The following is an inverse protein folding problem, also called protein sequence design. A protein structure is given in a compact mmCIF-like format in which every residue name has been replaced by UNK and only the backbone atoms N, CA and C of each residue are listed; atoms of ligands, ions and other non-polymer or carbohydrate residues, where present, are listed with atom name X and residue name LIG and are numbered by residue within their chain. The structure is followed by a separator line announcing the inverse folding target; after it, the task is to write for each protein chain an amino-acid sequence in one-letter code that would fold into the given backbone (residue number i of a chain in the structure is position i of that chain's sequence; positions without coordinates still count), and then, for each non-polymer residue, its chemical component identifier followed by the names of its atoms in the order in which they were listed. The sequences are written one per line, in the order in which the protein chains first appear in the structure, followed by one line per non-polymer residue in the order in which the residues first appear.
data_IF_915550669331
#
_entry.id   IF_915550669331
#
_cell.length_a   1.000
_cell.length_b   1.000
_cell.length_c   1.000
_cell.angle_alpha   90.00
_cell.angle_beta   90.00
_cell.angle_gamma   90.00
#
_symmetry.space_group_name_H-M   'P 1'
#
loop_
_entity.id
_entity.type
_entity.pdbx_description
1 polymer ?
#
# COMPACT_ATOMS: atom_id res chain seq x y z
N UNK A 1 5.61 -13.80 6.37
CA UNK A 1 4.79 -12.84 6.56
C UNK A 1 3.56 -13.16 7.62
N UNK A 2 3.45 -14.40 7.75
CA UNK A 2 2.24 -14.68 8.78
C UNK A 2 2.45 -14.43 9.88
N UNK A 3 3.97 -14.50 10.88
CA UNK A 3 4.67 -14.11 12.01
C UNK A 3 4.55 -12.60 12.05
N UNK A 4 4.39 -11.79 11.27
CA UNK A 4 3.90 -10.38 11.44
C UNK A 4 2.45 -10.12 11.41
N UNK A 5 1.39 -10.75 10.96
CA UNK A 5 0.01 -10.80 11.48
C UNK A 5 -0.36 -11.20 12.49
N UNK A 6 0.27 -12.02 13.07
CA UNK A 6 -0.29 -13.09 14.62
C UNK A 6 0.20 -12.28 15.15
N UNK A 7 1.13 -11.29 15.31
CA UNK A 7 1.96 -10.21 15.94
C UNK A 7 0.92 -8.46 16.25
N UNK A 8 0.01 -8.87 15.39
CA UNK A 8 -0.38 -7.20 15.39
C UNK A 8 -0.25 -6.00 14.98
N UNK A 9 1.60 -5.83 14.18
CA UNK A 9 2.34 -5.18 13.91
C UNK A 9 1.89 -4.57 12.82
N UNK A 10 1.35 -3.27 12.70
CA UNK A 10 1.16 -2.87 11.32
C UNK A 10 2.25 -2.48 10.53
N UNK A 11 2.60 -2.97 8.83
CA UNK A 11 3.67 -2.96 8.03
C UNK A 11 3.54 -2.00 7.19
N UNK A 12 4.62 -1.63 6.11
CA UNK A 12 4.41 -1.08 4.52
C UNK A 12 5.51 -1.76 4.38
N UNK A 13 5.45 -2.69 3.39
CA UNK A 13 6.38 -3.22 2.71
C UNK A 13 6.37 -3.11 1.44
N UNK A 14 7.14 -2.98 0.84
CA UNK A 14 7.44 -3.08 -0.73
C UNK A 14 7.80 -4.15 -1.49
N UNK A 15 7.05 -4.70 -2.71
CA UNK A 15 6.70 -5.68 -3.16
C UNK A 15 6.68 -5.69 -4.62
N UNK A 16 7.17 -7.05 -4.95
CA UNK A 16 7.49 -6.87 -6.70
C UNK A 16 6.24 -6.86 -7.19
N UNK A 17 6.37 -6.64 -8.87
CA UNK A 17 5.08 -6.39 -9.41
C UNK A 17 4.20 -7.85 -9.98
N UNK A 18 4.77 -8.81 -9.94
CA UNK A 18 4.42 -10.16 -9.68
C UNK A 18 3.59 -10.35 -8.67
N UNK A 19 3.68 -9.57 -7.57
CA UNK A 19 3.31 -9.91 -6.16
C UNK A 19 1.63 -10.49 -6.14
N UNK A 20 1.44 -11.29 -5.73
CA UNK A 20 -0.26 -12.17 -5.82
C UNK A 20 -0.66 -11.74 -4.61
N UNK A 21 -2.24 -11.58 -4.97
CA UNK A 21 -2.72 -11.03 -4.32
C UNK A 21 -4.23 -11.24 -3.74
N UNK A 22 -4.56 -12.37 -2.54
CA UNK A 22 -4.93 -13.37 -2.16
C UNK A 22 -6.73 -12.98 -1.78
N UNK A 23 -7.69 -12.79 -2.03
CA UNK A 23 -9.07 -12.42 -1.56
C UNK A 23 -10.00 -13.78 -1.69
N UNK A 24 -11.04 -13.77 -1.27
CA UNK A 24 -12.06 -14.79 -1.34
C UNK A 24 -12.52 -14.69 -3.00
N UNK A 25 -12.76 -13.13 -3.69
CA UNK A 25 -13.47 -13.16 -4.50
C UNK A 25 -12.28 -13.61 -5.59
N UNK A 26 -10.92 -13.95 -5.51
CA UNK A 26 -9.58 -14.59 -6.58
C UNK A 26 -8.27 -14.16 -5.93
N UNK A 27 -7.79 -14.24 -7.18
CA UNK A 27 -6.46 -14.15 -6.94
C UNK A 27 -5.86 -13.26 -7.90
N UNK A 28 -5.14 -12.49 -7.73
CA UNK A 28 -4.54 -11.18 -9.03
C UNK A 28 -2.90 -10.98 -9.02
N UNK A 29 -2.69 -10.51 -9.36
CA UNK A 29 -1.40 -9.64 -9.65
C UNK A 29 -1.38 -8.33 -8.97
N UNK A 30 -0.57 -7.52 -8.16
CA UNK A 30 -0.67 -6.57 -7.96
C UNK A 30 -0.82 -5.34 -9.09
N UNK A 31 0.10 -5.71 -10.11
CA UNK A 31 0.19 -5.00 -11.00
C UNK A 31 -0.71 -4.77 -12.58
N UNK A 32 -1.78 -6.44 -12.51
CA UNK A 32 -3.20 -6.08 -12.83
C UNK A 32 -4.01 -5.53 -11.79
N UNK A 33 -4.03 -5.23 -10.59
CA UNK A 33 -5.40 -4.81 -10.02
C UNK A 33 -4.97 -2.78 -9.97
N UNK A 34 -3.34 -2.45 -10.31
CA UNK A 34 -3.10 -1.17 -10.07
C UNK A 34 -3.15 -0.30 -11.51
N UNK A 35 -3.00 -1.36 -12.53
CA UNK A 35 -3.07 -0.96 -13.80
C UNK A 35 -4.51 -0.44 -14.40
N UNK A 36 -5.28 -1.38 -13.58
CA UNK A 36 -7.11 -1.02 -13.94
C UNK A 36 -7.22 0.25 -12.93
N UNK A 37 -6.39 0.70 -12.49
CA UNK A 37 -6.85 2.14 -11.62
C UNK A 37 -7.28 2.67 -12.37
N UNK A 38 -8.41 3.70 -12.10
CA UNK A 38 -8.58 5.21 -12.93
C UNK A 38 -7.57 6.22 -12.61
N UNK A 39 -7.86 7.13 -13.31
CA UNK A 39 -6.94 8.69 -12.82
C UNK A 39 -6.86 9.40 -11.97
N UNK A 40 -8.14 8.92 -11.00
CA UNK A 40 -8.69 9.92 -10.06
C UNK A 40 -8.29 9.15 -8.42
N UNK A 41 -8.10 7.71 -9.18
CA UNK A 41 -7.67 7.12 -7.41
C UNK A 41 -6.22 7.74 -7.41
N UNK A 42 -5.39 8.09 -8.42
CA UNK A 42 -3.76 8.29 -8.01
C UNK A 42 -4.04 10.11 -7.36
N UNK A 43 -3.45 10.20 -6.24
CA UNK A 43 -3.25 11.37 -5.76
C UNK A 43 -1.87 11.86 -4.99
N UNK A 44 -1.65 13.03 -4.90
CA UNK A 44 -0.49 13.46 -5.19
C UNK A 44 0.15 13.93 -3.44
N UNK A 45 0.94 13.20 -3.12
CA UNK A 45 1.22 13.34 -1.44
C UNK A 45 2.61 12.95 -1.75
N UNK A 46 3.27 13.82 -0.44
CA UNK A 46 4.67 13.99 0.15
C UNK A 46 4.86 12.56 1.29
N UNK A 47 5.79 11.88 0.91
CA UNK A 47 6.29 10.97 1.33
C UNK A 47 7.65 11.40 2.80
N UNK A 48 7.07 12.58 3.32
CA UNK A 48 8.24 13.38 4.11
C UNK A 48 9.37 14.04 3.27
N UNK A 49 9.96 15.09 4.21
CA UNK A 49 11.07 15.63 3.80
C UNK A 49 12.32 15.18 3.53
N UNK A 50 13.02 14.31 2.42
CA UNK A 50 14.41 14.63 2.39
C UNK A 50 15.30 15.20 2.28
N UNK A 51 16.73 14.97 1.88
CA UNK A 51 17.51 15.97 1.69
C UNK A 51 17.48 17.34 0.79
N UNK A 52 16.80 16.80 -0.32
CA UNK A 52 16.77 17.81 -1.58
C UNK A 52 15.37 18.36 -1.84
N UNK A 53 14.61 18.48 -0.33
CA UNK A 53 13.16 19.23 0.11
C UNK A 53 12.21 17.74 0.01
N UNK A 54 11.10 17.93 -0.06
CA UNK A 54 9.53 17.24 0.09
C UNK A 54 10.00 15.98 -1.44
N UNK A 55 9.50 14.96 -0.67
CA UNK A 55 9.66 13.73 -2.03
C UNK A 55 7.64 13.31 -2.18
N UNK A 56 7.77 13.80 -2.92
CA UNK A 56 6.36 14.16 -3.76
C UNK A 56 6.45 12.91 -5.00
N UNK A 57 4.90 12.37 -4.66
CA UNK A 57 4.97 11.46 -5.46
C UNK A 57 3.31 11.58 -5.80
N UNK A 58 2.71 10.46 -6.74
CA UNK A 58 1.51 10.51 -6.96
C UNK A 58 1.24 8.71 -6.31
N UNK A 59 0.64 8.60 -5.83
CA UNK A 59 -0.34 7.46 -5.15
C UNK A 59 -1.47 6.81 -5.13
N UNK A 60 -1.72 5.66 -5.45
CA UNK A 60 -3.04 4.94 -5.28
C UNK A 60 -3.09 4.29 -4.30
N UNK A 61 -4.03 4.20 -3.38
CA UNK A 61 -3.96 3.04 -1.78
C UNK A 61 -5.66 2.45 -2.47
N UNK A 62 -5.65 1.51 -1.76
CA UNK A 62 -6.95 0.65 -1.94
C UNK A 62 -6.96 -0.72 -0.81
N UNK A 63 -7.96 -0.11 0.27
CA UNK A 63 -8.55 -0.93 0.95
C UNK A 63 -8.59 -2.77 0.35
N UNK A 64 -8.00 -3.60 0.93
CA UNK A 64 -8.59 -5.28 0.36
C UNK A 64 -9.51 -5.93 0.97
N UNK A 65 -10.89 -6.46 0.95
CA UNK A 65 -12.03 -6.71 1.76
C UNK A 65 -11.35 -7.66 2.61
N UNK A 66 -11.95 -7.34 4.03
CA UNK A 66 -11.74 -8.37 5.46
C UNK A 66 -12.09 -9.29 4.87
N UNK A 67 -11.13 -11.16 5.47
CA UNK A 67 -11.51 -12.26 4.97
C UNK A 67 -12.16 -12.82 6.07
N UNK A 68 -13.08 -12.98 6.99
CA UNK A 68 -14.00 -13.27 8.55
C UNK A 68 -12.88 -14.43 8.80
N UNK A 69 -12.36 -15.26 8.02
CA UNK A 69 -11.74 -16.28 8.48
C UNK A 69 -10.13 -16.15 8.36
N UNK A 70 -9.35 -14.92 8.39
CA UNK A 70 -8.40 -14.95 8.87
C UNK A 70 -8.24 -12.76 9.86
N UNK A 71 -8.99 -12.27 9.45
CA UNK A 71 -9.67 -11.36 9.99
C UNK A 71 -10.40 -10.90 11.06
N UNK A 72 -11.25 -12.31 11.56
CA UNK A 72 -12.39 -12.20 12.22
C UNK A 72 -13.70 -10.76 12.26
N UNK A 73 -14.33 -11.21 12.57
CA UNK A 73 -15.78 -10.79 11.99
C UNK A 73 -15.77 -8.75 12.35
N UNK A 74 -14.67 -8.22 13.40
CA UNK A 74 -14.63 -6.72 13.80
C UNK A 74 -13.13 -6.58 13.82
N UNK A 75 -12.31 -6.44 12.40
CA UNK A 75 -10.85 -6.89 12.14
C UNK A 75 -10.42 -5.57 13.00
N UNK A 76 -9.47 -5.53 13.85
CA UNK A 76 -8.63 -4.46 14.43
C UNK A 76 -7.79 -4.11 13.10
N UNK A 77 -7.47 -4.47 12.05
CA UNK A 77 -5.98 -4.04 10.93
C UNK A 77 -7.17 -4.30 9.86
N UNK A 78 -6.64 -3.44 8.66
CA UNK A 78 -6.54 -3.41 7.34
C UNK A 78 -5.78 -3.62 6.37
N UNK A 79 -5.71 -4.54 5.59
CA UNK A 79 -4.89 -5.24 4.24
C UNK A 79 -5.08 -3.80 3.38
N UNK A 80 -3.72 -3.01 2.75
CA UNK A 80 -4.04 -2.51 1.85
C UNK A 80 -2.97 -2.60 0.90
N UNK A 81 -3.66 -2.49 -0.79
CA UNK A 81 -2.78 -2.38 -1.71
C UNK A 81 -2.29 -0.78 -2.02
N UNK A 82 -1.04 -0.60 -2.07
CA UNK A 82 -0.88 0.67 -2.64
C UNK A 82 0.44 0.66 -3.53
N UNK A 83 0.18 1.59 -4.71
CA UNK A 83 1.20 1.91 -5.51
C UNK A 83 1.65 3.70 -5.41
N UNK A 84 3.04 4.35 -5.68
CA UNK A 84 3.49 4.88 -5.92
C UNK A 84 3.89 5.04 -7.78
N UNK A 85 3.88 6.17 -8.45
CA UNK A 85 4.40 6.68 -9.49
C UNK A 85 5.12 7.92 -9.29
N UNK A 86 6.19 7.92 -10.58
CA UNK A 86 6.63 9.08 -10.78
C UNK A 86 6.26 10.29 -11.27
N UNK A 87 6.10 11.02 -10.60
CA UNK A 87 5.48 12.95 -11.25
C UNK A 87 6.11 12.75 -12.90
N UNK A 88 7.31 12.74 -13.58
CA UNK A 88 7.89 13.11 -14.87
C UNK A 88 7.64 11.75 -15.71
N UNK A 89 7.02 10.29 -14.51
CA UNK A 89 7.92 9.39 -15.35
C UNK A 89 6.67 8.24 -14.95
N UNK A 90 5.36 8.34 -15.40
CA UNK A 90 4.07 7.98 -14.74
C UNK A 90 3.90 6.24 -14.91
N UNK A 91 5.13 5.49 -15.60
CA UNK A 91 5.30 4.33 -15.95
C UNK A 91 6.12 3.67 -15.13
N UNK A 92 7.09 4.64 -14.15
CA UNK A 92 7.56 4.05 -13.47
C UNK A 92 6.88 3.66 -12.25
N UNK A 93 6.13 2.64 -11.49
CA UNK A 93 5.21 1.62 -10.78
C UNK A 93 5.68 1.16 -9.79
N UNK A 94 6.13 1.61 -8.15
CA UNK A 94 6.73 0.70 -7.64
C UNK A 94 5.09 0.65 -6.70
N UNK A 95 5.52 -1.08 -5.66
CA UNK A 95 3.87 -1.26 -5.33
C UNK A 95 4.43 -1.83 -4.07
N UNK A 96 3.01 -1.54 -2.96
CA UNK A 96 3.18 -1.75 -1.59
C UNK A 96 2.45 -2.58 -1.14
N UNK A 97 2.39 -3.05 -0.13
CA UNK A 97 0.96 -3.93 0.69
C UNK A 97 1.46 -3.60 1.79
N UNK A 98 0.44 -2.63 2.79
CA UNK A 98 0.10 -2.52 4.02
C UNK A 98 -0.71 -3.42 4.99
N UNK A 99 -0.14 -3.58 5.90
CA UNK A 99 -1.25 -4.21 7.50
C UNK A 99 -1.32 -2.82 8.57
N UNK A 100 -2.55 -2.46 8.42
CA UNK A 100 -2.46 -1.12 9.73
C UNK A 100 -3.87 -1.07 10.46
N UNK A 101 -3.92 -0.50 11.65
CA UNK A 101 -4.97 -0.11 12.50
C UNK A 101 -6.20 0.11 11.82
N UNK A 102 -7.43 -0.71 11.81
CA UNK A 102 -8.30 0.49 11.65
C UNK A 102 -8.67 1.88 11.77
N UNK A 103 -8.89 2.68 10.81
CA UNK A 103 -8.89 4.33 11.00
C UNK A 103 -7.27 4.90 10.22
N UNK A 104 -7.05 3.86 10.00
CA UNK A 104 -5.17 4.70 9.62
C UNK A 104 -5.45 5.20 8.13
N UNK A 105 -5.05 6.20 8.05
CA UNK A 105 -5.46 7.44 6.98
C UNK A 105 -4.47 6.54 5.65
N UNK A 106 -4.46 6.75 4.06
CA UNK A 106 -3.30 6.79 2.95
C UNK A 106 -1.98 7.60 3.36
N UNK A 107 -2.15 9.33 3.94
CA UNK A 107 -1.38 10.00 3.99
C UNK A 107 -0.20 9.28 5.24
N UNK A 108 -0.67 8.84 6.16
CA UNK A 108 0.14 7.57 7.43
C UNK A 108 0.81 6.58 6.91
N UNK A 109 0.30 5.60 6.01
CA UNK A 109 0.85 4.96 5.21
C UNK A 109 2.03 5.31 4.30
N UNK A 110 1.76 6.24 3.79
CA UNK A 110 3.01 7.09 2.27
C UNK A 110 3.64 7.25 3.60
N UNK A 111 3.33 8.09 4.38
CA UNK A 111 4.69 8.64 5.26
C UNK A 111 5.47 7.19 6.19
N UNK A 112 4.78 6.15 6.30
CA UNK A 112 5.36 4.68 6.54
C UNK A 112 6.37 4.15 6.07
N UNK A 113 5.79 4.51 4.21
CA UNK A 113 6.50 3.72 2.90
C UNK A 113 7.63 4.77 2.94
N UNK A 114 7.47 6.06 2.69
CA UNK A 114 8.74 7.02 2.95
C UNK A 114 9.77 7.01 3.86
N UNK A 115 10.02 6.64 4.87
CA UNK A 115 11.01 6.31 6.28
C UNK A 115 11.58 5.12 6.06
N UNK A 116 11.29 4.56 5.25
CA UNK A 116 12.12 3.10 5.02
C UNK A 116 13.19 3.74 3.89
N UNK A 117 13.24 4.09 3.12
CA UNK A 117 13.88 4.81 2.16
C UNK A 117 15.07 6.86 2.29
N UNK A 118 15.35 6.68 3.95
CA UNK A 118 15.82 7.39 4.53
C UNK A 118 17.19 6.99 4.56
N UNK A 119 17.70 6.17 3.48
CA UNK A 119 18.89 5.86 3.30
C UNK A 119 20.09 6.80 2.26
#
# INVERSE_FOLDING_TARGET
RRMLEEAGLGYVVAVPKSQQIKSLAGCWRIDQLIGDAPDDAWERLSCGDGAKGPRIYDWAAAQLPAVPFFDGDEPSHRRWVMARRSIARPDEIAYYLAHAPTGTTVGQLVEVAGSRWSI
#
